data_IF_659951785008
#
_entry.id   IF_659951785008
#
_cell.length_a   1.000
_cell.length_b   1.000
_cell.length_c   1.000
_cell.angle_alpha   90.00
_cell.angle_beta   90.00
_cell.angle_gamma   90.00
#
_symmetry.space_group_name_H-M   'P 1'
#
loop_
_entity.id
_entity.type
_entity.pdbx_description
1 polymer ?
#
# COMPACT_ATOMS: atom_id res chain seq x y z
N UNK A 1 -27.38 9.97 -10.13
CA UNK A 1 -27.16 8.74 -9.03
C UNK A 1 -28.65 7.72 -9.79
N UNK A 2 -27.15 6.70 -10.62
CA UNK A 2 -28.20 5.85 -10.94
C UNK A 2 -29.86 5.32 -10.99
N UNK A 3 -30.36 5.12 -11.84
CA UNK A 3 -32.29 4.96 -12.19
C UNK A 3 -32.11 3.46 -11.46
N UNK A 4 -31.68 2.90 -10.38
CA UNK A 4 -31.18 1.38 -11.01
C UNK A 4 -31.67 0.96 -9.84
N UNK A 5 -32.38 -0.08 -9.28
CA UNK A 5 -32.48 -1.04 -8.35
C UNK A 5 -31.54 -1.23 -7.76
N UNK A 6 -31.52 -1.50 -5.96
CA UNK A 6 -30.29 -1.43 -5.56
C UNK A 6 -29.36 -2.73 -5.42
N UNK A 7 -30.08 -3.89 -5.95
CA UNK A 7 -29.80 -5.08 -6.01
C UNK A 7 -28.68 -5.01 -7.73
N UNK A 8 -29.41 -4.25 -8.57
CA UNK A 8 -28.51 -4.36 -9.91
C UNK A 8 -27.49 -3.36 -9.44
N UNK A 9 -27.33 -2.43 -8.91
CA UNK A 9 -26.23 -2.21 -8.41
C UNK A 9 -25.04 -2.68 -7.78
N UNK A 10 -25.55 -3.88 -6.68
CA UNK A 10 -24.77 -4.10 -5.91
C UNK A 10 -24.15 -5.33 -6.98
N UNK A 11 -24.95 -6.10 -7.62
CA UNK A 11 -24.50 -7.30 -8.87
C UNK A 11 -23.41 -6.66 -9.65
N UNK A 12 -23.81 -5.32 -10.15
CA UNK A 12 -22.66 -4.17 -10.75
C UNK A 12 -21.41 -4.19 -9.88
N UNK A 13 -21.49 -3.84 -8.79
CA UNK A 13 -20.18 -3.44 -8.04
C UNK A 13 -19.38 -4.50 -7.77
N UNK A 14 -20.24 -5.80 -7.11
CA UNK A 14 -19.96 -7.89 -7.26
C UNK A 14 -19.09 -8.13 -8.78
N UNK A 15 -19.40 -7.36 -9.97
CA UNK A 15 -18.83 -7.83 -11.29
C UNK A 15 -17.70 -7.42 -11.04
N UNK A 16 -17.65 -5.88 -10.98
CA UNK A 16 -16.27 -5.15 -11.27
C UNK A 16 -15.58 -5.47 -10.26
N UNK A 17 -15.57 -5.64 -9.19
CA UNK A 17 -14.78 -6.17 -8.23
C UNK A 17 -14.62 -7.72 -8.39
N UNK A 18 -14.87 -8.76 -8.65
CA UNK A 18 -14.50 -9.83 -9.72
C UNK A 18 -13.59 -9.67 -10.68
N UNK A 19 -13.32 -8.69 -11.46
CA UNK A 19 -12.07 -8.30 -12.11
C UNK A 19 -11.33 -7.88 -11.57
N UNK A 20 -11.07 -6.82 -10.58
CA UNK A 20 -10.23 -6.74 -9.76
C UNK A 20 -9.46 -8.03 -8.85
N UNK A 21 -10.46 -8.54 -8.72
CA UNK A 21 -9.60 -9.63 -7.48
C UNK A 21 -8.89 -10.65 -8.61
N UNK A 22 -9.52 -11.01 -9.85
CA UNK A 22 -8.68 -11.91 -11.38
C UNK A 22 -7.53 -11.03 -11.38
N UNK A 23 -7.44 -9.45 -11.44
CA UNK A 23 -5.91 -8.87 -11.62
C UNK A 23 -5.20 -9.40 -10.40
N UNK A 24 -5.52 -9.10 -9.41
CA UNK A 24 -4.81 -9.49 -8.22
C UNK A 24 -4.29 -10.59 -8.10
N UNK A 25 -5.07 -11.77 -8.63
CA UNK A 25 -4.32 -13.18 -8.74
C UNK A 25 -3.41 -13.64 -9.62
N UNK A 26 -3.74 -12.40 -11.00
CA UNK A 26 -2.44 -12.77 -11.95
C UNK A 26 -1.18 -11.86 -11.38
N UNK A 27 -1.47 -10.77 -10.50
CA UNK A 27 -0.11 -9.77 -9.77
C UNK A 27 0.47 -11.17 -9.15
N UNK A 28 -0.45 -11.29 -8.29
CA UNK A 28 0.22 -12.39 -7.18
C UNK A 28 1.28 -13.64 -7.84
N UNK A 29 0.33 -13.65 -8.88
CA UNK A 29 1.37 -15.36 -9.67
C UNK A 29 2.69 -14.71 -10.32
N UNK A 30 2.96 -13.44 -10.97
CA UNK A 30 3.79 -12.50 -11.47
C UNK A 30 4.72 -12.59 -10.32
N UNK A 31 4.38 -11.98 -8.83
CA UNK A 31 5.50 -11.54 -7.86
C UNK A 31 5.79 -13.30 -7.72
N UNK A 32 5.58 -14.25 -7.69
CA UNK A 32 6.67 -15.59 -7.19
C UNK A 32 7.21 -15.62 -8.48
N UNK A 33 6.43 -15.31 -9.78
CA UNK A 33 7.66 -15.74 -11.05
C UNK A 33 8.58 -14.68 -11.35
N UNK A 34 8.10 -13.69 -11.08
CA UNK A 34 9.34 -12.24 -11.74
C UNK A 34 10.10 -11.55 -10.16
N UNK A 35 10.69 -12.14 -9.15
CA UNK A 35 10.80 -11.47 -8.30
C UNK A 35 12.31 -10.77 -8.54
N UNK A 36 12.77 -10.85 -9.48
CA UNK A 36 13.91 -9.83 -9.60
C UNK A 36 14.17 -8.60 -10.15
N UNK A 37 13.42 -8.43 -11.24
CA UNK A 37 13.19 -7.60 -12.57
C UNK A 37 11.87 -6.33 -12.31
N UNK A 38 10.71 -6.72 -11.81
CA UNK A 38 9.45 -5.94 -11.89
C UNK A 38 9.19 -4.99 -10.88
N UNK A 39 10.38 -5.14 -10.06
CA UNK A 39 9.57 -5.04 -8.32
C UNK A 39 8.88 -3.78 -7.88
N UNK A 40 9.43 -2.71 -9.18
CA UNK A 40 8.90 -1.00 -9.33
C UNK A 40 7.33 -0.75 -9.53
N UNK A 41 7.25 -1.91 -11.05
CA UNK A 41 6.21 -1.74 -11.67
C UNK A 41 5.16 -2.51 -11.03
N UNK A 42 5.36 -3.70 -10.51
CA UNK A 42 4.31 -4.25 -9.52
C UNK A 42 3.63 -3.81 -8.45
N UNK A 43 4.69 -2.70 -8.14
CA UNK A 43 4.31 -2.12 -7.13
C UNK A 43 3.41 -0.88 -7.18
N UNK A 44 3.14 -0.43 -8.44
CA UNK A 44 2.29 0.40 -9.15
C UNK A 44 1.15 -0.20 -9.10
N UNK A 45 0.62 -1.22 -9.85
CA UNK A 45 0.03 -2.13 -10.23
C UNK A 45 -0.66 -2.38 -9.10
N UNK A 46 -0.40 -2.89 -7.71
CA UNK A 46 -0.57 -3.42 -7.14
C UNK A 46 -1.38 -1.96 -5.81
N UNK A 47 -0.64 -1.56 -6.45
CA UNK A 47 -1.78 0.44 -5.90
C UNK A 47 -2.52 0.85 -6.57
N UNK A 48 -2.73 0.80 -7.98
CA UNK A 48 -3.68 0.79 -8.57
C UNK A 48 -4.93 0.14 -8.64
N UNK A 49 -4.50 -1.44 -8.04
CA UNK A 49 -5.58 -2.42 -7.61
C UNK A 49 -6.39 -1.80 -6.83
N UNK A 50 -5.10 -1.95 -5.00
CA UNK A 50 -6.18 -1.21 -3.98
C UNK A 50 -6.95 0.06 -4.46
N UNK A 51 -6.59 1.13 -5.03
CA UNK A 51 -7.14 2.52 -5.22
C UNK A 51 -8.66 1.95 -6.05
N UNK A 52 -9.17 0.71 -6.82
CA UNK A 52 -9.19 0.74 -7.87
C UNK A 52 -11.04 0.31 -7.35
N UNK A 53 -10.28 -0.95 -5.80
CA UNK A 53 -11.74 -0.98 -4.95
C UNK A 53 -12.23 -0.40 -4.58
N UNK A 54 -11.89 0.89 -3.90
CA UNK A 54 -12.10 2.21 -3.02
C UNK A 54 -13.33 2.58 -4.05
N UNK A 55 -12.39 2.73 -5.42
CA UNK A 55 -13.71 3.66 -6.49
C UNK A 55 -15.02 2.76 -6.78
N UNK A 56 -14.99 1.92 -6.87
CA UNK A 56 -16.19 1.51 -7.31
C UNK A 56 -16.59 1.29 -5.78
N UNK A 57 -16.83 1.46 -4.87
CA UNK A 57 -17.60 1.29 -3.62
C UNK A 57 -17.71 3.02 -3.66
N UNK A 58 -17.60 3.66 -4.00
CA UNK A 58 -17.21 5.29 -4.03
C UNK A 58 -16.70 5.67 -2.72
N UNK A 59 -15.79 5.23 -2.50
CA UNK A 59 -15.18 5.52 -1.05
C UNK A 59 -13.63 6.46 -1.52
N UNK A 60 -13.81 6.82 -2.64
CA UNK A 60 -11.89 7.57 -2.98
C UNK A 60 -11.51 8.27 -1.94
N UNK A 61 -12.58 9.25 -1.08
CA UNK A 61 -11.47 9.62 -0.25
C UNK A 61 -11.21 9.19 1.30
N UNK A 62 -12.15 7.96 1.41
CA UNK A 62 -11.23 6.69 2.31
C UNK A 62 -9.85 6.34 1.86
N UNK A 63 -9.62 6.22 0.59
CA UNK A 63 -8.15 5.84 0.45
C UNK A 63 -7.35 6.88 0.16
N UNK A 64 -7.43 7.98 -0.14
CA UNK A 64 -6.54 9.01 0.07
C UNK A 64 -6.25 9.09 2.24
N UNK A 65 -7.27 9.44 2.35
CA UNK A 65 -7.10 9.77 3.96
C UNK A 65 -6.36 8.70 4.80
N UNK A 66 -6.81 7.00 3.91
CA UNK A 66 -5.91 6.02 4.60
C UNK A 66 -4.25 6.40 4.57
N UNK A 67 -4.40 6.62 2.96
CA UNK A 67 -2.67 6.80 2.50
C UNK A 67 -1.55 8.10 3.62
N UNK A 68 -2.71 8.85 3.53
CA UNK A 68 -2.06 9.58 4.52
C UNK A 68 -2.03 9.20 5.94
N UNK A 69 -2.82 8.83 6.26
CA UNK A 69 -2.16 8.25 7.85
C UNK A 69 -1.15 7.26 7.17
N UNK A 70 -1.04 6.37 6.64
CA UNK A 70 -0.01 5.39 6.43
C UNK A 70 1.42 6.00 6.25
N UNK A 71 1.08 7.47 5.32
CA UNK A 71 2.46 8.30 5.19
C UNK A 71 3.20 9.33 6.20
N UNK A 72 2.17 9.40 7.69
CA UNK A 72 2.19 9.85 8.31
C UNK A 72 2.88 8.95 9.54
N UNK A 73 2.23 7.47 9.79
CA UNK A 73 3.10 6.21 10.30
C UNK A 73 4.48 6.30 9.86
N UNK A 74 4.78 6.16 9.02
CA UNK A 74 5.99 5.70 8.38
C UNK A 74 7.17 7.26 8.47
N UNK A 75 6.58 7.96 8.42
CA UNK A 75 7.13 9.20 8.84
C UNK A 75 7.85 9.13 9.88
N UNK A 76 6.59 9.15 11.16
CA UNK A 76 7.42 8.91 12.18
C UNK A 76 8.27 7.79 12.68
N UNK A 77 8.31 6.40 12.49
CA UNK A 77 8.38 5.71 12.40
C UNK A 77 10.50 5.44 11.60
N UNK A 78 10.49 6.19 10.77
CA UNK A 78 11.57 6.45 10.23
C UNK A 78 12.37 7.55 11.02
N UNK A 79 11.84 8.85 11.75
CA UNK A 79 12.29 9.28 12.65
C UNK A 79 12.84 8.56 13.87
N UNK A 80 12.00 7.56 14.80
CA UNK A 80 12.70 7.07 15.71
C UNK A 80 13.53 6.07 15.44
N UNK A 81 13.70 5.77 14.34
CA UNK A 81 14.87 4.91 13.65
C UNK A 81 15.69 5.98 13.01
N UNK A 82 15.80 6.67 12.62
CA UNK A 82 16.75 7.75 12.66
C UNK A 82 17.37 7.77 14.26
N UNK A 83 16.82 8.60 15.12
CA UNK A 83 16.92 8.62 16.44
C UNK A 83 17.84 7.67 17.05
N UNK A 84 17.32 5.97 16.95
CA UNK A 84 17.83 5.16 17.23
C UNK A 84 19.55 4.64 16.81
N UNK A 85 19.17 4.57 15.61
CA UNK A 85 20.30 4.96 14.55
C UNK A 85 21.80 5.76 15.43
N UNK A 86 21.30 7.05 15.62
CA UNK A 86 22.03 8.03 16.10
C UNK A 86 22.82 8.17 17.50
N UNK A 87 21.78 7.68 18.33
CA UNK A 87 22.22 6.85 19.66
C UNK A 87 23.13 5.57 19.50
N UNK A 88 22.86 5.33 18.76
CA UNK A 88 24.39 3.68 18.72
C UNK A 88 25.22 4.25 18.11
N UNK A 89 25.31 4.85 16.78
CA UNK A 89 26.61 5.60 16.18
C UNK A 89 27.43 6.08 17.65
N UNK A 90 26.37 6.75 18.33
CA UNK A 90 26.97 7.74 19.26
C UNK A 90 27.54 7.23 20.21
N UNK A 91 27.66 5.94 20.85
CA UNK A 91 28.07 4.91 21.79
C UNK A 91 28.99 4.00 21.10
N UNK A 92 28.89 4.12 20.19
CA UNK A 92 30.56 3.47 19.34
C UNK A 92 31.54 4.57 19.31
N UNK A 93 31.52 5.67 18.91
CA UNK A 93 32.50 6.47 19.22
C UNK A 93 33.11 7.27 20.76
N UNK A 94 31.70 6.62 21.55
CA UNK A 94 32.37 6.82 23.16
C UNK A 94 33.03 5.84 23.62
N UNK A 95 33.00 4.44 23.03
CA UNK A 95 33.88 3.19 23.21
C UNK A 95 35.21 3.40 22.66
N UNK A 96 35.22 4.01 21.42
CA UNK A 96 36.71 3.89 21.17
C UNK A 96 37.66 5.11 21.46
N UNK A 97 37.60 6.14 22.17
CA UNK A 97 38.00 7.01 23.28
C UNK A 97 38.78 6.89 24.25
N UNK A 98 38.05 5.95 25.22
CA UNK A 98 38.33 5.58 26.38
C UNK A 98 39.16 4.70 26.50
N UNK A 99 40.11 4.11 25.20
CA UNK A 99 41.15 3.03 25.24
C UNK A 99 42.39 4.00 25.65
#
# INVERSE_FOLDING_TARGET
MSMLPAEWNDWIIGARQALIDQRDIALYGAQYNAVAQAGKSLKRFVRQNEREHYIIRGQEDEYERMKQRELAKNKRKREIQKQGTRKFLNSLKTSHKGG
#
